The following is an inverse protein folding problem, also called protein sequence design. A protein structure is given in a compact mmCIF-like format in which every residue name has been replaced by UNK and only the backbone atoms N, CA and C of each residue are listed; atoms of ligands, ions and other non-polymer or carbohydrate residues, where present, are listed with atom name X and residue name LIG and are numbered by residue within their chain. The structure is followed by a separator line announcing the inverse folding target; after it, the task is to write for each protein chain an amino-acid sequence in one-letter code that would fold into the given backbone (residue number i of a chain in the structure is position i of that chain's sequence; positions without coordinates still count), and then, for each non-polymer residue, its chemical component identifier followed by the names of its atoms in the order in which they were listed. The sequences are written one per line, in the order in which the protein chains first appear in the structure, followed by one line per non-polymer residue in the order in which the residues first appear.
data_IF_891829755441
#
_entry.id   IF_891829755441
#
_cell.length_a   1.000
_cell.length_b   1.000
_cell.length_c   1.000
_cell.angle_alpha   90.00
_cell.angle_beta   90.00
_cell.angle_gamma   90.00
#
_symmetry.space_group_name_H-M   'P 1'
#
loop_
_entity.id
_entity.type
_entity.pdbx_description
1 polymer ?
#
# COMPACT_ATOMS: atom_id res chain seq x y z
N UNK A 1 5.16 13.15 0.96
CA UNK A 1 4.94 13.29 2.38
C UNK A 1 4.69 14.88 3.16
N UNK A 2 4.30 15.00 4.35
CA UNK A 2 4.79 16.97 4.76
C UNK A 2 4.62 17.32 5.58
N UNK A 3 5.29 18.51 6.48
CA UNK A 3 5.20 18.75 7.62
C UNK A 3 4.22 19.70 7.63
N UNK A 4 2.96 19.62 8.69
CA UNK A 4 1.79 20.38 8.97
C UNK A 4 0.96 20.52 7.64
N UNK A 5 0.79 22.07 6.90
CA UNK A 5 0.28 22.67 5.63
C UNK A 5 1.10 22.34 4.83
N UNK A 6 2.39 21.89 4.75
CA UNK A 6 3.40 21.79 4.07
C UNK A 6 3.50 20.79 3.11
N UNK A 7 3.24 20.52 1.94
CA UNK A 7 3.22 18.70 0.96
C UNK A 7 4.32 18.98 0.00
N UNK A 8 5.25 17.75 0.40
CA UNK A 8 6.42 17.93 -0.56
C UNK A 8 5.81 16.43 -2.02
N UNK A 9 6.48 17.10 -2.48
CA UNK A 9 6.66 15.88 -4.18
C UNK A 9 8.11 15.69 -4.31
N UNK A 10 9.12 15.66 -3.10
CA UNK A 10 10.54 15.04 -3.58
C UNK A 10 10.95 14.14 -3.56
N UNK A 11 11.67 13.59 -4.07
CA UNK A 11 12.36 12.72 -4.36
C UNK A 11 13.59 11.50 -3.69
N UNK A 12 13.75 10.63 -2.77
CA UNK A 12 14.87 10.90 -2.43
C UNK A 12 15.12 9.16 -2.59
N UNK A 13 16.63 8.65 -2.62
CA UNK A 13 17.08 7.74 -2.78
C UNK A 13 18.17 7.34 -1.46
N UNK A 14 17.88 6.21 -0.78
CA UNK A 14 18.92 5.38 0.35
C UNK A 14 20.17 4.32 -0.48
N UNK A 15 21.03 4.68 -0.79
CA UNK A 15 22.07 3.73 -1.16
C UNK A 15 22.45 2.76 0.11
N UNK A 16 21.57 1.32 -0.16
CA UNK A 16 21.65 0.83 1.27
C UNK A 16 23.27 0.25 1.81
N UNK A 17 24.37 0.29 1.33
CA UNK A 17 25.97 -0.20 1.49
C UNK A 17 26.67 1.23 1.77
N UNK A 18 26.35 2.07 1.21
CA UNK A 18 27.37 3.38 2.09
C UNK A 18 26.34 4.21 3.02
N UNK A 19 24.69 4.03 3.08
CA UNK A 19 23.95 4.67 4.20
C UNK A 19 23.99 6.32 4.03
N UNK A 20 24.28 6.14 2.15
CA UNK A 20 23.62 7.54 1.71
C UNK A 20 22.72 8.11 1.33
N UNK A 21 22.02 9.23 1.96
CA UNK A 21 20.85 9.79 1.46
C UNK A 21 21.14 10.32 -0.18
N UNK A 22 20.83 10.46 -0.93
CA UNK A 22 20.62 11.41 -2.58
C UNK A 22 19.64 12.01 -2.79
N UNK A 23 19.38 13.06 -2.57
CA UNK A 23 17.88 13.50 -3.50
C UNK A 23 18.35 13.80 -4.67
N UNK A 24 17.28 12.98 -5.69
CA UNK A 24 16.48 12.78 -6.70
C UNK A 24 15.52 14.01 -7.75
N UNK A 25 16.75 14.59 -8.56
CA UNK A 25 15.73 15.49 -9.24
C UNK A 25 15.18 14.90 -10.53
N UNK A 26 14.07 14.67 -10.37
CA UNK A 26 13.40 14.59 -12.13
C UNK A 26 12.47 15.06 -12.55
N UNK A 27 13.42 15.64 -13.64
CA UNK A 27 12.63 16.71 -14.95
C UNK A 27 11.64 16.51 -14.99
N UNK A 28 10.68 17.04 -15.29
CA UNK A 28 9.08 16.91 -15.88
C UNK A 28 8.10 17.09 -15.34
N UNK A 29 6.97 16.62 -15.68
CA UNK A 29 6.01 16.24 -15.05
C UNK A 29 6.20 15.07 -13.71
N UNK A 30 5.39 15.85 -12.64
CA UNK A 30 5.73 14.76 -10.95
C UNK A 30 4.40 14.56 -10.70
N UNK A 31 4.50 13.38 -9.58
CA UNK A 31 3.25 13.46 -9.26
C UNK A 31 3.51 14.55 -7.95
N UNK A 32 2.24 15.54 -8.36
CA UNK A 32 2.21 17.16 -7.45
C UNK A 32 2.18 16.36 -6.09
N UNK A 33 2.62 17.56 -4.98
CA UNK A 33 2.59 17.42 -3.52
C UNK A 33 1.68 16.53 -3.12
N UNK A 34 2.18 15.61 -2.07
CA UNK A 34 0.81 14.74 -1.89
C UNK A 34 1.31 14.08 -0.10
N UNK A 35 0.44 13.77 0.26
CA UNK A 35 0.50 12.59 1.54
C UNK A 35 -0.31 11.81 1.84
N UNK A 36 -0.32 10.32 2.50
CA UNK A 36 -1.11 9.15 2.75
C UNK A 36 -1.33 9.03 0.96
N UNK A 37 -0.29 9.04 0.32
CA UNK A 37 -0.59 7.85 -1.10
C UNK A 37 0.00 6.60 -0.65
N UNK A 38 -0.13 5.86 -1.44
CA UNK A 38 0.11 4.33 -1.63
C UNK A 38 1.75 4.29 -2.23
N UNK A 39 3.18 3.38 -2.52
CA UNK A 39 3.80 3.32 -3.63
C UNK A 39 4.39 2.03 -3.40
N UNK A 40 4.82 0.97 -4.54
CA UNK A 40 5.15 -0.09 -4.56
C UNK A 40 6.00 -0.01 -5.85
N UNK A 41 6.72 -0.81 -5.80
CA UNK A 41 8.03 -1.67 -7.07
C UNK A 41 7.37 -2.45 -8.24
N UNK A 42 7.41 -2.53 -9.13
CA UNK A 42 7.15 -3.57 -9.94
C UNK A 42 7.61 -3.43 -11.33
N UNK A 43 8.12 -4.39 -11.65
CA UNK A 43 9.06 -4.81 -13.11
C UNK A 43 9.72 -3.74 -13.52
N UNK A 44 10.54 -3.15 -12.64
CA UNK A 44 11.70 -2.00 -12.70
C UNK A 44 11.15 -0.80 -12.83
N UNK A 45 9.90 -0.67 -12.29
CA UNK A 45 9.20 0.76 -12.06
C UNK A 45 9.01 1.10 -10.63
N UNK A 46 9.03 2.18 -10.57
CA UNK A 46 8.12 2.53 -8.71
C UNK A 46 6.79 3.48 -9.23
N UNK A 47 5.88 2.99 -8.65
CA UNK A 47 4.25 3.61 -8.76
C UNK A 47 4.19 4.19 -7.70
N UNK A 48 3.49 5.31 -7.92
CA UNK A 48 2.44 5.85 -6.72
C UNK A 48 1.52 6.28 -6.93
N UNK A 49 0.07 6.13 -6.01
CA UNK A 49 -1.41 5.76 -6.80
C UNK A 49 -2.08 7.13 -5.11
N UNK A 50 -2.91 7.61 -5.66
CA UNK A 50 -3.44 8.01 -4.77
C UNK A 50 -3.19 9.19 -3.86
N UNK A 51 -3.23 9.17 -2.46
CA UNK A 51 -2.99 10.39 -1.93
C UNK A 51 -3.88 11.53 -1.80
N UNK A 52 -3.53 12.58 -1.28
CA UNK A 52 -4.09 14.12 -0.81
C UNK A 52 -3.06 15.32 -1.12
N UNK A 53 -3.12 16.30 -1.63
CA UNK A 53 -2.75 17.41 -1.96
C UNK A 53 -2.90 18.14 -0.83
N UNK A 54 -4.08 18.25 -0.10
CA UNK A 54 -4.44 19.47 1.10
C UNK A 54 -5.13 19.95 0.43
N UNK A 55 -5.82 20.10 -0.65
CA UNK A 55 -6.98 20.45 -0.94
C UNK A 55 -8.30 19.50 -1.45
N UNK A 56 -8.11 18.31 -1.53
CA UNK A 56 -8.51 17.04 -2.28
C UNK A 56 -8.04 15.98 -2.41
N UNK A 57 -8.92 14.90 -2.30
CA UNK A 57 -8.11 13.40 -2.39
C UNK A 57 -7.74 13.30 -3.80
N UNK A 58 -6.87 12.21 -4.33
CA UNK A 58 -6.45 12.00 -5.51
C UNK A 58 -6.52 10.38 -6.00
N UNK A 59 -6.65 10.29 -6.68
CA UNK A 59 -7.07 8.96 -7.62
C UNK A 59 -5.89 8.77 -8.84
N UNK A 60 -5.27 9.27 -9.29
CA UNK A 60 -3.84 9.26 -10.10
C UNK A 60 -3.07 8.04 -9.74
N UNK A 61 -2.90 7.96 -10.67
CA UNK A 61 -1.32 6.40 -10.91
C UNK A 61 -0.35 7.07 -11.63
N UNK A 62 0.75 7.14 -10.95
CA UNK A 62 2.35 7.66 -11.76
C UNK A 62 3.18 6.97 -11.26
N UNK A 63 4.13 6.50 -12.62
CA UNK A 63 5.03 5.46 -12.66
C UNK A 63 6.61 6.45 -12.76
N UNK A 64 7.15 5.58 -12.36
CA UNK A 64 9.23 6.13 -12.91
C UNK A 64 9.53 4.99 -13.07
N UNK A 65 10.13 5.07 -14.41
CA UNK A 65 11.19 3.69 -14.72
C UNK A 65 12.59 3.96 -14.17
N UNK A 66 12.89 2.82 -12.89
CA UNK A 66 13.86 3.08 -12.51
C UNK A 66 15.06 2.04 -12.70
N UNK A 67 14.98 1.27 -13.77
CA UNK A 67 15.59 -0.18 -14.36
C UNK A 67 16.23 0.94 -15.28
N UNK A 68 15.98 1.79 -16.24
CA UNK A 68 16.49 1.66 -17.50
C UNK A 68 17.39 3.07 -17.87
N UNK A 69 16.51 3.96 -16.44
CA UNK A 69 16.91 5.31 -16.56
C UNK A 69 18.46 5.27 -15.66
N UNK A 70 19.03 6.29 -16.51
CA UNK A 70 20.24 6.91 -15.58
C UNK A 70 20.11 6.96 -14.14
N UNK A 71 20.75 6.31 -13.64
CA UNK A 71 20.47 6.33 -11.78
C UNK A 71 21.88 7.24 -11.45
N UNK A 72 21.93 8.45 -10.59
CA UNK A 72 23.26 9.26 -10.33
C UNK A 72 23.99 8.22 -8.98
N UNK A 73 23.34 6.89 -8.80
CA UNK A 73 24.35 6.10 -7.86
C UNK A 73 24.48 4.57 -8.35
N UNK A 74 25.29 4.17 -7.92
CA UNK A 74 26.06 2.36 -8.06
C UNK A 74 24.50 1.81 -7.95
N UNK A 75 24.06 1.09 -9.12
CA UNK A 75 22.68 0.18 -8.97
C UNK A 75 21.35 0.07 -10.28
N UNK A 76 21.73 1.61 -11.33
CA UNK A 76 20.99 1.94 -12.43
C UNK A 76 21.61 1.72 -13.53
N UNK A 77 21.50 1.61 -14.53
CA UNK A 77 21.74 1.51 -15.95
C UNK A 77 22.92 2.98 -16.27
N UNK A 78 23.28 3.60 -14.68
CA UNK A 78 24.16 4.57 -14.99
C UNK A 78 25.51 4.53 -15.40
N UNK A 79 25.71 3.22 -15.66
CA UNK A 79 27.14 2.93 -16.41
C UNK A 79 26.71 2.50 -18.09
N UNK A 80 25.83 3.30 -18.33
CA UNK A 80 25.35 3.61 -19.80
C UNK A 80 25.13 4.79 -20.69
N UNK A 81 26.05 4.35 -21.33
CA UNK A 81 26.20 6.43 -21.55
C UNK A 81 24.48 6.87 -22.65
N UNK A 82 23.84 5.91 -23.10
CA UNK A 82 22.77 6.53 -23.66
C UNK A 82 21.43 6.32 -23.12
N UNK A 83 21.58 5.65 -21.59
CA UNK A 83 19.89 5.56 -20.48
C UNK A 83 19.50 6.77 -20.61
N UNK A 84 18.01 7.14 -20.73
CA UNK A 84 17.41 8.42 -20.56
C UNK A 84 17.57 8.46 -19.74
N UNK A 85 16.87 9.92 -19.38
CA UNK A 85 17.43 10.56 -17.86
C UNK A 85 15.59 10.18 -17.22
N UNK A 86 15.57 9.97 -15.63
CA UNK A 86 14.16 9.51 -15.33
C UNK A 86 13.03 10.63 -15.64
N UNK A 87 11.84 10.29 -15.72
CA UNK A 87 10.68 10.86 -16.22
C UNK A 87 9.45 10.16 -15.34
N UNK A 88 8.60 10.62 -14.72
CA UNK A 88 7.31 10.84 -14.27
C UNK A 88 6.11 10.46 -15.80
N UNK A 89 5.83 9.60 -15.31
CA UNK A 89 4.47 9.52 -16.32
C UNK A 89 3.49 9.24 -15.66
N UNK A 90 2.27 9.58 -15.64
CA UNK A 90 0.75 9.41 -15.44
C UNK A 90 0.64 7.78 -16.53
N UNK A 91 0.18 7.18 -15.66
CA UNK A 91 -0.70 5.60 -16.11
C UNK A 91 -2.27 6.22 -16.55
N UNK A 92 -1.94 5.83 -17.61
CA UNK A 92 -3.61 5.35 -18.37
C UNK A 92 -3.96 4.22 -17.78
N UNK A 93 -5.24 4.47 -17.18
CA UNK A 93 -5.75 2.96 -16.73
C UNK A 93 -7.47 2.89 -17.30
N UNK A 94 -7.96 1.68 -17.43
CA UNK A 94 -9.22 1.54 -18.07
C UNK A 94 -9.92 1.11 -16.71
N UNK A 95 -11.21 0.54 -17.28
CA UNK A 95 -12.30 0.21 -16.07
C UNK A 95 -12.79 1.49 -14.94
N UNK A 96 -13.06 0.42 -13.49
CA UNK A 96 -13.60 1.29 -12.60
C UNK A 96 -12.86 1.56 -11.35
N UNK A 97 -12.14 2.72 -11.47
CA UNK A 97 -11.24 2.79 -10.48
C UNK A 97 -11.37 3.35 -9.16
N UNK A 98 -11.18 2.86 -7.92
CA UNK A 98 -11.57 3.60 -6.66
C UNK A 98 -11.89 4.95 -6.74
N UNK A 99 -12.35 5.61 -5.92
CA UNK A 99 -13.04 7.14 -5.19
C UNK A 99 -11.42 7.43 -5.21
N UNK A 100 -11.11 8.88 -5.38
CA UNK A 100 -10.09 9.75 -4.95
C UNK A 100 -9.77 9.39 -3.18
N UNK A 101 -8.60 9.31 -2.69
CA UNK A 101 -8.60 8.85 -1.77
C UNK A 101 -7.11 8.93 -0.94
N UNK A 102 -6.64 9.31 0.69
CA UNK A 102 -5.65 8.98 1.21
C UNK A 102 -5.79 8.02 2.43
N UNK A 103 -4.74 7.40 3.09
CA UNK A 103 -4.30 6.71 4.11
C UNK A 103 -5.16 5.21 3.74
N UNK A 104 -5.60 4.61 2.55
CA UNK A 104 -5.86 3.41 2.06
C UNK A 104 -4.14 2.54 1.85
N UNK A 105 -4.42 1.48 2.06
CA UNK A 105 -3.35 0.38 1.33
C UNK A 105 -3.58 -0.37 -0.28
N UNK A 106 -2.46 -0.25 -0.91
CA UNK A 106 -2.13 -1.06 -1.92
C UNK A 106 -0.83 -2.16 -2.02
N UNK A 107 -1.53 -3.30 -1.87
CA UNK A 107 -0.90 -4.45 -1.80
C UNK A 107 -0.62 -5.20 -3.18
N UNK A 108 0.44 -5.24 -3.72
CA UNK A 108 1.61 -6.09 -4.55
C UNK A 108 1.34 -7.59 -4.47
N UNK A 109 0.26 -8.05 -4.64
CA UNK A 109 0.56 -9.72 -4.40
C UNK A 109 1.19 -10.35 -5.55
N UNK A 110 1.74 -11.10 -4.17
CA UNK A 110 2.79 -12.32 -4.45
C UNK A 110 2.63 -12.75 -6.18
N UNK A 111 3.60 -12.81 -6.76
CA UNK A 111 3.69 -13.50 -7.92
C UNK A 111 3.52 -12.84 -9.38
N UNK A 112 3.01 -11.89 -8.49
CA UNK A 112 2.07 -10.22 -9.72
C UNK A 112 1.25 -10.90 -10.56
N UNK A 113 0.27 -9.97 -11.74
CA UNK A 113 0.53 -8.63 -11.73
C UNK A 113 -0.61 -7.45 -10.76
N UNK A 114 -1.36 -8.48 -10.14
CA UNK A 114 -2.59 -7.82 -9.05
C UNK A 114 -2.15 -7.17 -8.21
N UNK A 115 -2.56 -5.79 -8.14
CA UNK A 115 -2.76 -5.10 -6.67
C UNK A 115 -3.39 -5.19 -6.50
N UNK A 116 -3.66 -5.07 -5.26
CA UNK A 116 -4.69 -4.83 -4.36
C UNK A 116 -5.12 -3.87 -3.55
N UNK A 117 -6.36 -2.98 -3.45
CA UNK A 117 -6.37 -1.43 -2.81
C UNK A 117 -7.50 -1.51 -1.77
N UNK A 118 -7.51 -1.33 -1.07
CA UNK A 118 -8.36 -1.38 0.52
C UNK A 118 -8.87 -0.52 1.23
N UNK A 119 -9.50 -0.09 1.02
CA UNK A 119 -9.96 1.40 2.52
C UNK A 119 -9.70 2.77 2.01
N UNK A 120 -9.31 3.48 2.73
CA UNK A 120 -9.18 4.73 2.91
C UNK A 120 -9.97 6.01 3.09
N UNK A 121 -9.63 7.13 2.84
CA UNK A 121 -10.56 8.04 3.01
C UNK A 121 -10.46 9.35 2.20
N UNK A 122 -11.48 10.17 1.96
CA UNK A 122 -11.37 11.83 0.93
C UNK A 122 -11.86 12.72 1.95
N UNK A 123 -11.63 12.17 3.22
CA UNK A 123 -12.06 13.46 4.40
C UNK A 123 -13.18 13.56 5.11
N UNK A 124 -14.27 13.08 3.99
CA UNK A 124 -15.67 12.84 4.21
C UNK A 124 -16.24 11.43 4.39
N UNK A 125 -15.68 10.74 3.90
CA UNK A 125 -16.35 9.19 3.40
C UNK A 125 -14.96 7.80 4.10
N UNK A 126 -15.16 7.02 5.44
CA UNK A 126 -14.12 6.17 5.30
C UNK A 126 -14.40 4.93 4.65
N UNK A 127 -13.65 4.85 3.35
CA UNK A 127 -14.00 3.70 2.49
C UNK A 127 -13.80 2.57 3.00
N UNK A 128 -14.40 1.88 2.64
CA UNK A 128 -14.85 0.05 2.63
C UNK A 128 -14.83 -1.18 1.44
N UNK A 129 -14.74 -0.21 0.32
CA UNK A 129 -14.22 -1.62 -0.90
C UNK A 129 -12.70 -1.36 -1.46
N UNK A 130 -13.19 -2.83 -1.79
CA UNK A 130 -11.32 -3.50 -2.79
C UNK A 130 -12.04 -3.19 -4.44
N UNK A 131 -10.75 -3.33 -4.89
CA UNK A 131 -9.97 -2.34 -5.50
C UNK A 131 -9.07 -3.56 -6.35
N UNK A 132 -9.12 -4.03 -7.82
CA UNK A 132 -7.93 -4.56 -8.45
C UNK A 132 -7.31 -4.24 -9.67
N UNK A 133 -6.32 -3.74 -9.40
CA UNK A 133 -5.92 -3.04 -10.69
C UNK A 133 -4.55 -4.19 -11.08
N UNK A 134 -4.96 -4.89 -12.62
CA UNK A 134 -3.84 -5.52 -13.16
C UNK A 134 -2.86 -4.71 -14.06
N UNK A 135 -1.62 -4.88 -13.34
CA UNK A 135 -0.68 -3.95 -14.17
C UNK A 135 -0.23 -4.03 -15.34
N UNK A 136 -0.47 -5.66 -15.87
CA UNK A 136 -0.30 -6.00 -17.27
C UNK A 136 -1.74 -5.36 -18.29
N UNK A 137 -2.67 -5.68 -18.18
CA UNK A 137 -3.56 -4.70 -18.86
C UNK A 137 -4.25 -3.59 -18.28
N UNK A 138 -3.74 -3.12 -16.76
CA UNK A 138 -3.83 -1.45 -16.54
C UNK A 138 -5.28 -1.41 -16.32
N UNK A 139 -5.70 -2.16 -16.35
CA UNK A 139 -7.77 -2.74 -15.84
C UNK A 139 -8.18 -2.37 -14.29
N UNK A 140 -8.81 -1.94 -13.88
CA UNK A 140 -9.55 -1.78 -12.69
C UNK A 140 -10.29 -2.52 -12.43
N UNK A 141 -10.89 -3.28 -11.29
CA UNK A 141 -11.92 -4.17 -11.47
C UNK A 141 -12.81 -3.90 -9.86
N UNK A 142 -13.51 -2.98 -9.56
CA UNK A 142 -14.24 -2.98 -7.95
C UNK A 142 -14.72 -4.48 -7.67
N UNK A 143 -14.38 -4.86 -6.44
CA UNK A 143 -15.32 -6.32 -5.98
C UNK A 143 -15.86 -6.25 -5.04
N UNK A 144 -16.30 -7.27 -5.61
CA UNK A 144 -18.21 -7.07 -4.46
C UNK A 144 -17.63 -8.11 -3.00
N UNK A 145 -17.89 -7.54 -1.66
CA UNK A 145 -17.60 -7.75 -0.76
C UNK A 145 -18.46 -8.46 -0.21
N UNK A 146 -18.43 -9.62 0.90
CA UNK A 146 -19.69 -10.13 1.43
C UNK A 146 -20.30 -9.24 2.20
N UNK A 147 -19.36 -8.38 3.22
CA UNK A 147 -19.84 -7.12 4.10
C UNK A 147 -19.27 -6.01 3.96
N UNK A 148 -19.35 -5.07 4.41
CA UNK A 148 -18.76 -3.62 4.34
C UNK A 148 -17.74 -3.47 5.33
N UNK A 149 -16.42 -3.43 5.55
CA UNK A 149 -15.96 -3.12 6.61
C UNK A 149 -14.39 -1.91 6.57
N UNK A 150 -15.27 -0.71 7.15
CA UNK A 150 -14.39 0.91 6.40
C UNK A 150 -13.15 0.96 7.30
N UNK A 151 -12.35 1.48 6.95
CA UNK A 151 -11.14 1.17 7.58
C UNK A 151 -10.49 2.31 6.62
N UNK A 152 -9.56 3.13 7.33
CA UNK A 152 -8.34 4.54 7.08
C UNK A 152 -6.61 4.40 7.95
N UNK A 153 -6.12 4.74 7.81
CA UNK A 153 -4.74 4.61 8.23
C UNK A 153 -4.69 3.55 8.55
N UNK A 154 -4.63 2.13 8.52
CA UNK A 154 -4.90 0.66 8.81
C UNK A 154 -3.21 0.30 8.07
N UNK A 155 -2.62 -0.61 8.59
CA UNK A 155 -1.61 -1.58 7.59
C UNK A 155 -2.40 -2.43 6.80
N UNK A 156 -2.06 -2.90 5.68
CA UNK A 156 -2.33 -4.55 5.39
C UNK A 156 -1.09 -5.17 4.86
N UNK A 157 -0.64 -6.52 4.88
CA UNK A 157 0.42 -7.19 4.78
C UNK A 157 -0.23 -8.60 4.34
N UNK A 158 0.48 -8.91 3.05
CA UNK A 158 0.09 -10.16 2.51
C UNK A 158 0.86 -11.43 3.45
N UNK A 159 0.56 -11.90 4.06
CA UNK A 159 0.59 -14.03 4.84
C UNK A 159 -0.07 -14.58 3.54
N UNK A 160 0.69 -15.17 2.64
CA UNK A 160 0.19 -16.73 1.87
C UNK A 160 -0.65 -15.53 0.99
N UNK A 161 -2.42 -17.00 1.17
CA UNK A 161 -3.62 -16.39 0.52
C UNK A 161 -4.16 -15.19 0.83
N UNK A 162 -3.54 -14.51 2.06
CA UNK A 162 -4.49 -13.34 2.95
C UNK A 162 -3.98 -12.35 3.12
N UNK A 163 -4.69 -10.66 3.11
CA UNK A 163 -3.92 -10.05 3.51
C UNK A 163 -4.60 -10.17 4.84
N UNK A 164 -3.36 -9.50 6.01
CA UNK A 164 -3.50 -9.44 7.18
C UNK A 164 -3.80 -7.69 7.38
N UNK A 165 -5.21 -6.77 7.21
CA UNK A 165 -4.97 -5.81 7.19
C UNK A 165 -5.38 -6.03 9.38
N UNK A 166 -4.74 -4.80 9.80
CA UNK A 166 -4.40 -4.31 11.20
C UNK A 166 -4.72 -2.70 11.37
N UNK A 167 -5.85 -3.14 12.40
CA UNK A 167 -6.19 -1.33 13.04
C UNK A 167 -6.65 -0.89 12.35
N UNK A 168 -6.18 0.75 12.16
CA UNK A 168 -7.41 1.75 11.68
C UNK A 168 -8.07 2.58 12.31
N UNK A 169 -8.89 3.07 11.33
CA UNK A 169 -10.04 4.14 12.22
C UNK A 169 -11.17 3.54 11.04
N UNK A 170 -12.45 2.95 11.61
CA UNK A 170 -13.43 2.90 10.82
C UNK A 170 -14.14 4.21 10.48
N UNK A 171 -13.84 5.19 10.76
CA UNK A 171 -15.08 6.44 10.53
C UNK A 171 -15.32 6.78 12.07
N UNK A 172 -15.49 5.89 13.13
CA UNK A 172 -16.16 6.84 13.95
C UNK A 172 -14.76 6.46 15.41
N UNK A 173 -14.03 5.24 15.41
CA UNK A 173 -12.74 5.06 16.19
C UNK A 173 -12.15 4.24 15.87
N UNK A 174 -10.55 4.29 16.26
CA UNK A 174 -9.46 3.51 16.01
C UNK A 174 -9.50 2.07 16.83
N UNK A 175 -9.54 1.04 15.98
CA UNK A 175 -9.48 -0.21 16.42
C UNK A 175 -8.15 -0.87 16.28
N UNK A 176 -8.01 -2.41 17.25
CA UNK A 176 -6.98 -3.16 17.49
C UNK A 176 -7.09 -4.28 16.60
N UNK A 177 -8.58 -4.11 16.09
CA UNK A 177 -8.79 -5.94 14.93
C UNK A 177 -7.79 -6.35 13.97
N UNK A 178 -7.85 -7.52 13.82
CA UNK A 178 -7.08 -8.05 12.93
C UNK A 178 -8.49 -8.87 11.91
N UNK A 179 -8.41 -8.25 10.41
CA UNK A 179 -9.22 -8.48 9.67
C UNK A 179 -8.54 -9.22 8.33
N UNK A 180 -8.68 -10.10 7.59
CA UNK A 180 -8.44 -11.35 6.89
C UNK A 180 -9.33 -11.21 5.42
N UNK A 181 -8.44 -10.54 4.75
CA UNK A 181 -9.39 -10.92 2.99
C UNK A 181 -8.59 -12.07 2.58
N UNK A 182 -8.75 -12.84 2.59
CA UNK A 182 -8.84 -14.07 1.43
C UNK A 182 -8.97 -13.44 0.06
N UNK A 183 -7.78 -13.84 -0.74
CA UNK A 183 -7.07 -13.36 -1.90
C UNK A 183 -8.10 -14.02 -3.26
N UNK A 184 -7.96 -15.31 -2.83
CA UNK A 184 -8.57 -16.39 -3.82
C UNK A 184 -9.77 -15.75 -3.70
N UNK A 185 -10.58 -15.78 -2.91
CA UNK A 185 -12.35 -16.13 -3.02
C UNK A 185 -12.73 -14.47 -2.59
N UNK A 186 -11.76 -13.99 -2.83
CA UNK A 186 -12.23 -11.88 -2.37
C UNK A 186 -13.50 -11.94 -1.20
N UNK A 187 -13.29 -12.56 0.05
CA UNK A 187 -13.91 -12.43 0.81
C UNK A 187 -13.49 -12.12 2.53
N UNK A 188 -13.85 -11.29 2.95
CA UNK A 188 -13.81 -11.45 5.14
C UNK A 188 -13.36 -12.90 5.26
N UNK A 189 -12.24 -12.87 5.81
CA UNK A 189 -12.53 -14.39 7.09
C UNK A 189 -12.53 -13.37 8.71
N UNK A 190 -12.42 -14.36 9.15
CA UNK A 190 -12.72 -14.00 10.99
C UNK A 190 -11.86 -15.24 11.50
N UNK A 191 -10.77 -15.42 11.67
CA UNK A 191 -9.73 -16.43 12.55
C UNK A 191 -9.58 -15.24 14.11
N UNK A 192 -9.65 -16.57 14.67
CA UNK A 192 -8.99 -16.26 16.32
C UNK A 192 -7.57 -15.23 16.44
N UNK A 193 -7.24 -14.40 17.10
CA UNK A 193 -5.98 -14.18 17.45
C UNK A 193 -5.94 -14.39 18.89
N UNK A 194 -4.73 -15.16 19.20
CA UNK A 194 -4.71 -15.70 20.30
C UNK A 194 -3.75 -14.32 21.27
N UNK A 195 -4.02 -14.28 22.58
CA UNK A 195 -3.47 -12.78 23.38
C UNK A 195 -4.07 -12.22 23.47
N UNK A 196 -3.85 -10.41 24.04
CA UNK A 196 -4.60 -9.51 23.84
C UNK A 196 -4.26 -8.59 22.70
N UNK A 197 -5.32 -8.23 21.81
CA UNK A 197 -4.83 -7.12 20.40
C UNK A 197 -3.79 -5.46 21.58
N UNK A 198 -2.96 -5.55 20.31
CA UNK A 198 -2.57 -3.76 20.96
C UNK A 198 -4.11 -2.78 21.04
N UNK A 199 -4.16 -1.95 21.55
CA UNK A 199 -4.94 -0.90 21.76
C UNK A 199 -5.14 -0.02 20.34
N UNK A 200 -6.59 0.39 19.85
CA UNK A 200 -6.84 0.59 18.68
C UNK A 200 -5.77 1.39 18.47
N UNK A 201 -5.34 1.36 17.24
CA UNK A 201 -4.55 2.18 16.60
C UNK A 201 -4.47 2.57 15.29
N UNK A 202 -4.46 4.13 14.57
CA UNK A 202 -4.19 4.26 12.84
C UNK A 202 -2.34 4.31 12.69
N UNK A 203 -1.88 4.82 11.84
CA UNK A 203 -0.91 5.49 11.14
C UNK A 203 0.51 4.69 11.92
N UNK A 204 0.64 3.62 12.15
CA UNK A 204 1.02 2.55 12.65
C UNK A 204 1.83 1.44 11.30
N UNK A 205 3.13 1.19 11.57
CA UNK A 205 3.78 0.32 10.79
C UNK A 205 3.65 -1.27 10.60
N UNK A 206 3.92 -1.83 9.77
CA UNK A 206 3.62 -3.22 10.19
C UNK A 206 4.58 -4.10 9.18
N UNK A 207 4.98 -4.84 9.40
CA UNK A 207 6.42 -6.07 8.38
C UNK A 207 6.11 -7.31 8.72
N UNK A 208 5.78 -7.93 7.97
CA UNK A 208 6.16 -9.59 8.28
C UNK A 208 7.01 -9.99 7.84
N UNK A 209 8.10 -10.57 8.77
CA UNK A 209 9.16 -11.37 8.82
C UNK A 209 9.35 -12.49 9.95
N UNK A 210 10.12 -13.63 9.40
CA UNK A 210 10.28 -15.09 10.27
C UNK A 210 8.90 -15.40 11.04
N UNK A 211 7.31 -15.83 9.94
CA UNK A 211 6.68 -15.91 10.42
C UNK A 211 5.76 -15.01 11.69
N UNK A 212 5.80 -13.69 11.63
CA UNK A 212 5.78 -12.57 12.58
C UNK A 212 5.50 -11.74 11.90
N UNK A 213 4.38 -10.98 12.35
CA UNK A 213 4.03 -9.61 11.54
C UNK A 213 4.29 -8.56 13.09
N UNK A 214 5.05 -7.96 12.85
CA UNK A 214 5.65 -6.59 13.74
C UNK A 214 4.97 -5.28 13.34
N UNK A 215 4.19 -5.13 14.62
CA UNK A 215 3.66 -3.79 14.78
C UNK A 215 4.68 -2.92 15.57
N UNK A 216 4.56 -1.68 14.89
CA UNK A 216 4.86 -0.30 15.66
C UNK A 216 4.52 0.76 15.63
N UNK A 217 4.33 1.32 16.45
CA UNK A 217 3.97 2.91 16.52
C UNK A 217 2.35 3.20 16.53
N UNK A 218 2.05 4.38 15.77
CA UNK A 218 0.64 4.23 15.73
C UNK A 218 0.11 5.25 16.66
N UNK A 219 -1.11 5.67 16.61
CA UNK A 219 -1.61 6.70 16.91
C UNK A 219 -3.66 6.66 17.54
N UNK A 220 -4.02 6.64 18.40
CA UNK A 220 -5.48 6.73 19.05
C UNK A 220 -6.06 7.39 18.81
N UNK A 221 -5.91 9.04 18.44
CA UNK A 221 -6.00 9.95 18.78
C UNK A 221 -5.49 11.04 19.97
N UNK A 222 -5.18 9.86 20.72
CA UNK A 222 -4.83 10.94 22.22
C UNK A 222 -3.27 10.87 22.41
N UNK A 223 -2.81 9.22 22.28
CA UNK A 223 -1.23 9.29 22.57
C UNK A 223 -0.93 8.55 21.51
N UNK A 224 0.57 8.82 21.37
CA UNK A 224 1.42 8.76 20.69
C UNK A 224 2.06 7.46 20.89
N UNK A 225 1.77 6.05 20.02
CA UNK A 225 2.33 5.00 20.67
C UNK A 225 4.03 4.80 20.03
N UNK A 226 4.75 4.08 21.67
CA UNK A 226 6.36 3.86 21.00
C UNK A 226 6.54 2.32 20.95
N UNK A 227 5.61 1.48 21.32
CA UNK A 227 5.99 -0.30 21.42
C UNK A 227 5.81 -0.60 20.21
N UNK A 228 6.13 -1.68 20.42
CA UNK A 228 6.55 -3.23 19.75
C UNK A 228 5.10 -4.25 20.09
N UNK A 229 4.47 -4.58 19.05
CA UNK A 229 3.83 -5.67 19.32
C UNK A 229 3.97 -6.51 18.49
N UNK A 230 3.83 -8.06 18.34
CA UNK A 230 3.79 -8.96 17.46
C UNK A 230 2.72 -10.11 17.12
N UNK A 231 2.24 -10.96 16.03
CA UNK A 231 1.96 -11.23 15.65
C UNK A 231 2.16 -12.64 15.80
N UNK A 232 2.36 -13.83 16.08
CA UNK A 232 2.89 -15.20 16.02
C UNK A 232 1.90 -15.86 15.33
N UNK A 233 2.35 -16.19 13.81
CA UNK A 233 1.73 -16.45 12.59
C UNK A 233 1.63 -18.24 13.06
N UNK A 234 2.47 -18.58 13.32
CA UNK A 234 3.32 -20.63 13.75
C UNK A 234 2.49 -20.87 14.55
N UNK A 235 1.96 -20.26 15.34
CA UNK A 235 1.04 -20.53 16.38
C UNK A 235 -0.77 -21.43 16.14
N UNK A 236 -0.67 -21.29 14.55
CA UNK A 236 -2.35 -21.08 14.35
C UNK A 236 -2.07 -21.08 12.33
N UNK A 237 -0.70 -21.94 12.36
CA UNK A 237 -0.76 -22.52 10.95
C UNK A 237 -1.00 -21.83 9.70
N UNK A 238 -0.75 -20.34 9.74
CA UNK A 238 -1.06 -19.51 8.60
C UNK A 238 -0.21 -19.02 7.77
N UNK A 239 0.35 -20.16 7.76
CA UNK A 239 1.79 -20.55 6.46
C UNK A 239 0.78 -21.32 5.21
N UNK A 240 -0.09 -21.03 4.83
CA UNK A 240 -0.36 -21.68 3.50
C UNK A 240 0.87 -22.25 2.61
N UNK A 241 0.37 -23.63 2.52
CA UNK A 241 1.67 -24.73 1.43
C UNK A 241 1.15 -24.09 -0.28
N UNK A 242 0.00 -23.15 0.41
CA UNK A 242 0.15 -22.51 -1.82
C UNK A 242 0.52 -21.01 -1.56
N UNK A 243 1.88 -21.19 -2.36
CA UNK A 243 2.51 -19.87 -2.81
C UNK A 243 1.82 -19.42 -3.96
N UNK A 244 1.37 -20.24 -4.59
CA UNK A 244 0.67 -19.83 -6.43
C UNK A 244 -0.43 -20.06 -5.91
N UNK A 245 -1.49 -18.68 -6.43
CA UNK A 245 -3.13 -18.78 -6.26
C UNK A 245 -3.22 -17.42 -6.98
N UNK A 246 -4.03 -17.87 -7.83
CA UNK A 246 -4.98 -16.63 -8.13
C UNK A 246 -6.07 -15.78 -7.90
N UNK A 247 -5.79 -14.40 -8.24
CA UNK A 247 -6.78 -13.11 -6.71
C UNK A 247 -7.88 -13.73 -8.05
N UNK A 248 -8.84 -13.33 -7.00
CA UNK A 248 -10.31 -13.76 -8.05
C UNK A 248 -11.08 -12.67 -8.36
N UNK A 249 -11.39 -12.89 -9.67
CA UNK A 249 -12.30 -11.89 -10.35
C UNK A 249 -13.80 -12.49 -10.53
N UNK A 250 -14.77 -12.66 -9.55
CA UNK A 250 -16.23 -12.75 -9.62
C UNK A 250 -16.36 -10.84 -10.20
N UNK A 251 -17.28 -11.91 -11.55
CA UNK A 251 -18.37 -10.50 -12.11
C UNK A 251 -18.28 -10.39 -13.36
N UNK A 252 -18.36 -11.06 -14.52
CA UNK A 252 -19.21 -11.24 -15.77
C UNK A 252 -19.80 -12.83 -15.60
N UNK A 253 -20.94 -12.77 -15.44
CA UNK A 253 -22.29 -13.48 -15.96
C UNK A 253 -23.52 -12.67 -15.96
#
# INVERSE_FOLDING_TARGET
GGDGPNYYSTLYALETDTYTWHKIEVPGASPGPRRAHTSWAYNGNLYVHAGGDGVRALNDVYVLNTRDAALPFNGGAGSQPDAPPLAWTKLHTSGTPPSPRGYHTSNLISGGPKLVVYGGSDGHECFSDVHVLDLNTRHWTPITLDRACPRLSHTATQVGSYLFVLGGHDGARYSGEVLLLNLVTMNWETRRCFGGPPRGRGYHAAVLHDSRVFVYGGYDGAEVFGEMWTLDLSACGYLPQITAFEVGEEGMT
#
